data_IF_475849445078
#
_entry.id   IF_475849445078
#
_cell.length_a   1.000
_cell.length_b   1.000
_cell.length_c   1.000
_cell.angle_alpha   90.00
_cell.angle_beta   90.00
_cell.angle_gamma   90.00
#
_symmetry.space_group_name_H-M   'P 1'
#
loop_
_entity.id
_entity.type
_entity.pdbx_description
1 polymer ?
#
# COMPACT_ATOMS: atom_id res chain seq x y z
N UNK A 1 -66.68 4.19 -60.30
CA UNK A 1 -68.54 3.37 -60.38
C UNK A 1 -68.60 3.30 -58.61
N UNK A 2 -69.22 4.30 -58.56
CA UNK A 2 -70.32 4.25 -57.95
C UNK A 2 -70.23 4.32 -55.96
N UNK A 3 -70.43 5.83 -55.41
CA UNK A 3 -71.58 6.26 -55.18
C UNK A 3 -72.49 5.32 -54.29
N UNK A 4 -72.57 5.39 -53.15
CA UNK A 4 -74.33 5.77 -52.47
C UNK A 4 -73.70 6.49 -50.89
N UNK A 5 -74.55 7.83 -51.16
CA UNK A 5 -74.93 8.33 -50.17
C UNK A 5 -76.40 8.16 -49.66
N UNK A 6 -76.09 8.05 -48.31
CA UNK A 6 -77.76 8.66 -47.70
C UNK A 6 -77.51 8.63 -45.82
N UNK A 7 -78.05 10.08 -45.54
CA UNK A 7 -78.99 10.92 -45.25
C UNK A 7 -79.05 11.33 -43.61
N UNK A 8 -79.12 11.90 -43.04
CA UNK A 8 -79.83 12.00 -41.72
C UNK A 8 -80.83 12.08 -41.23
N UNK A 9 -81.22 12.12 -40.43
CA UNK A 9 -82.37 11.83 -39.16
C UNK A 9 -82.09 12.62 -38.04
N UNK A 10 -82.59 14.15 -37.73
CA UNK A 10 -82.16 14.50 -36.29
C UNK A 10 -83.68 14.06 -36.05
N UNK A 11 -83.63 14.18 -34.55
CA UNK A 11 -85.01 14.22 -33.14
C UNK A 11 -84.20 14.72 -32.08
N UNK A 12 -85.06 15.87 -31.78
CA UNK A 12 -84.96 16.35 -30.41
C UNK A 12 -85.54 15.57 -29.82
N UNK A 13 -84.69 15.54 -28.34
CA UNK A 13 -85.54 15.22 -27.32
C UNK A 13 -85.16 15.86 -26.12
N UNK A 14 -85.77 17.03 -25.54
CA UNK A 14 -85.72 17.74 -24.30
C UNK A 14 -85.14 16.93 -22.70
N UNK A 15 -84.55 17.89 -21.97
CA UNK A 15 -83.97 18.16 -21.28
C UNK A 15 -84.47 17.30 -20.15
N UNK A 16 -83.29 17.04 -18.95
CA UNK A 16 -83.72 16.92 -17.59
C UNK A 16 -82.42 17.97 -17.01
N UNK A 17 -82.83 18.73 -16.29
CA UNK A 17 -81.28 19.77 -15.91
C UNK A 17 -81.54 18.96 -14.12
N UNK A 18 -80.57 18.35 -14.42
CA UNK A 18 -79.51 18.01 -12.93
C UNK A 18 -78.47 18.87 -12.96
N UNK A 19 -79.31 19.27 -11.08
CA UNK A 19 -78.13 20.29 -10.32
C UNK A 19 -77.05 19.19 -9.86
N UNK A 20 -76.08 19.32 -10.63
CA UNK A 20 -74.58 18.72 -9.98
C UNK A 20 -74.58 19.61 -8.72
N UNK A 21 -73.76 19.25 -7.37
CA UNK A 21 -73.28 20.04 -6.56
C UNK A 21 -71.83 19.99 -6.70
N UNK A 22 -71.14 21.31 -6.66
CA UNK A 22 -69.70 20.56 -6.97
C UNK A 22 -69.11 19.91 -6.20
N UNK A 23 -68.59 18.67 -6.18
CA UNK A 23 -67.25 17.88 -5.31
C UNK A 23 -66.44 18.49 -5.60
N UNK A 24 -66.16 19.70 -4.47
CA UNK A 24 -64.24 19.65 -4.73
C UNK A 24 -63.38 18.30 -4.41
N UNK A 25 -62.60 18.48 -4.93
CA UNK A 25 -62.26 17.19 -5.50
C UNK A 25 -60.53 17.93 -4.94
N UNK A 26 -60.64 17.93 -3.85
CA UNK A 26 -59.01 18.17 -2.90
C UNK A 26 -57.91 17.08 -3.35
N UNK A 27 -57.59 18.06 -4.33
CA UNK A 27 -55.72 16.86 -5.12
C UNK A 27 -55.11 17.29 -4.14
N UNK A 28 -54.49 16.37 -3.59
CA UNK A 28 -53.64 16.45 -2.34
C UNK A 28 -52.39 15.87 -3.24
N UNK A 29 -51.43 16.97 -3.62
CA UNK A 29 -50.07 16.85 -4.43
C UNK A 29 -49.46 16.54 -3.60
N UNK A 30 -49.09 15.55 -3.17
CA UNK A 30 -47.97 14.43 -2.62
C UNK A 30 -46.76 14.88 -3.33
N UNK A 31 -45.84 15.78 -2.99
CA UNK A 31 -44.69 16.26 -2.91
C UNK A 31 -43.78 15.58 -2.54
N UNK A 32 -43.58 14.62 -3.15
CA UNK A 32 -42.15 13.41 -2.67
C UNK A 32 -41.15 14.52 -3.04
N UNK A 33 -40.22 14.99 -1.68
CA UNK A 33 -38.93 15.60 -2.18
C UNK A 33 -38.41 14.33 -1.86
N UNK A 34 -37.70 13.81 -2.58
CA UNK A 34 -36.54 12.88 -3.16
C UNK A 34 -35.67 13.49 -2.43
N UNK A 35 -35.43 13.68 -1.44
CA UNK A 35 -33.83 14.09 -1.16
C UNK A 35 -32.68 13.40 -1.32
N UNK A 36 -32.46 13.67 -2.65
CA UNK A 36 -30.93 13.14 -3.14
C UNK A 36 -30.23 13.77 -1.86
N UNK A 37 -30.24 12.09 -1.31
CA UNK A 37 -28.40 12.25 -0.26
C UNK A 37 -27.61 11.98 -1.36
N UNK A 38 -27.01 13.06 -1.94
CA UNK A 38 -25.49 13.28 -2.64
C UNK A 38 -24.65 12.62 -1.90
N UNK A 39 -24.43 11.06 -2.07
CA UNK A 39 -23.11 10.63 -1.77
C UNK A 39 -22.19 11.18 -1.69
N UNK A 40 -21.62 12.07 -1.08
CA UNK A 40 -20.26 13.20 -1.45
C UNK A 40 -19.55 12.20 -1.49
N UNK A 41 -18.89 11.80 -3.23
CA UNK A 41 -17.67 11.24 -3.37
C UNK A 41 -16.72 10.60 -2.40
N UNK A 42 -16.19 9.97 -2.11
CA UNK A 42 -15.21 9.89 -0.96
C UNK A 42 -13.69 10.84 -1.58
N UNK A 43 -12.95 11.60 -1.18
CA UNK A 43 -12.18 12.80 -2.07
C UNK A 43 -11.25 11.58 -2.51
N UNK A 44 -10.95 11.55 -3.82
CA UNK A 44 -10.41 10.75 -4.39
C UNK A 44 -9.06 11.45 -4.08
N UNK A 45 -7.87 10.12 -3.58
CA UNK A 45 -6.63 10.58 -2.77
C UNK A 45 -5.79 10.90 -4.39
N UNK A 46 -4.87 11.84 -4.09
CA UNK A 46 -4.13 12.62 -4.92
C UNK A 46 -2.57 11.79 -5.22
N UNK A 47 -1.94 11.42 -6.36
CA UNK A 47 -0.76 10.61 -6.78
C UNK A 47 0.40 12.09 -7.03
N UNK A 48 1.34 12.28 -5.87
CA UNK A 48 2.81 13.03 -6.79
C UNK A 48 3.43 12.49 -7.12
N UNK A 49 4.23 12.62 -8.16
CA UNK A 49 5.29 12.33 -8.86
C UNK A 49 6.56 13.56 -8.73
N UNK A 50 7.88 12.69 -8.52
CA UNK A 50 8.91 13.27 -8.21
C UNK A 50 10.22 12.71 -9.05
N UNK A 51 11.24 13.25 -9.10
CA UNK A 51 12.79 12.60 -9.24
C UNK A 51 13.96 13.37 -8.27
N UNK A 52 14.16 12.26 -8.15
CA UNK A 52 15.31 12.00 -6.38
C UNK A 52 16.74 12.06 -6.70
N UNK A 53 17.61 12.14 -6.89
CA UNK A 53 19.54 11.66 -7.33
C UNK A 53 18.46 10.55 -8.42
N UNK A 54 17.95 10.94 -9.79
CA UNK A 54 17.71 10.07 -10.99
C UNK A 54 16.87 9.11 -10.56
N UNK A 55 16.37 8.88 -9.60
CA UNK A 55 15.29 7.76 -8.98
C UNK A 55 13.91 8.41 -9.37
N UNK A 56 13.02 7.89 -10.39
CA UNK A 56 12.00 8.78 -9.92
C UNK A 56 11.29 8.06 -8.33
N UNK A 57 10.21 8.85 -7.89
CA UNK A 57 9.31 8.69 -7.05
C UNK A 57 7.96 8.82 -7.01
N UNK A 58 6.95 8.38 -5.78
CA UNK A 58 5.73 8.42 -5.89
C UNK A 58 5.40 8.67 -4.85
N UNK A 59 4.32 9.56 -4.53
CA UNK A 59 3.32 9.74 -3.41
C UNK A 59 1.85 9.34 -3.82
N UNK A 60 1.54 8.41 -3.04
CA UNK A 60 -0.24 7.95 -3.16
C UNK A 60 -0.59 8.75 -1.98
N UNK A 61 -1.57 10.28 -1.90
CA UNK A 61 -1.88 10.47 -0.84
C UNK A 61 -3.62 10.26 -0.44
N UNK A 62 -3.30 9.87 0.83
CA UNK A 62 -4.94 9.63 1.25
C UNK A 62 -6.10 10.84 0.89
N UNK A 63 -7.04 10.16 0.81
CA UNK A 63 -8.17 11.33 1.12
C UNK A 63 -8.91 11.79 2.93
N UNK A 64 -7.30 12.81 3.20
CA UNK A 64 -7.78 13.31 4.71
C UNK A 64 -6.33 14.47 4.57
N UNK A 65 -7.25 15.06 5.39
CA UNK A 65 -6.03 15.79 5.95
C UNK A 65 -5.03 15.85 7.51
N UNK A 66 -5.41 14.39 7.92
CA UNK A 66 -4.90 14.24 8.99
C UNK A 66 -4.02 12.54 8.72
N UNK A 67 -3.07 12.43 7.65
CA UNK A 67 -2.37 11.01 7.86
C UNK A 67 -2.10 10.34 9.05
N UNK A 68 -2.13 9.20 8.83
CA UNK A 68 -1.43 7.88 10.32
C UNK A 68 0.50 8.12 9.91
N UNK A 69 0.80 8.39 8.91
CA UNK A 69 2.23 8.26 8.39
C UNK A 69 2.26 8.16 6.78
N UNK A 70 3.77 8.10 7.05
CA UNK A 70 4.16 7.11 5.82
C UNK A 70 4.29 5.41 5.96
N UNK A 71 4.10 4.93 4.54
CA UNK A 71 4.32 3.57 4.38
C UNK A 71 5.44 3.63 3.00
N UNK A 72 6.57 3.12 3.38
CA UNK A 72 7.43 3.07 2.13
C UNK A 72 7.21 1.83 1.19
N UNK A 73 7.03 1.70 0.29
CA UNK A 73 6.76 0.18 -0.69
C UNK A 73 7.86 0.07 -1.52
N UNK A 74 8.40 -1.21 -0.68
CA UNK A 74 9.71 -1.93 -1.90
C UNK A 74 9.03 -2.46 -2.95
N UNK A 75 9.39 -2.25 -4.18
CA UNK A 75 9.41 -3.69 -5.23
C UNK A 75 9.66 -4.64 -5.38
N UNK A 76 9.45 -5.69 -5.92
CA UNK A 76 10.00 -6.86 -6.26
C UNK A 76 10.80 -6.72 -7.11
N UNK A 77 11.22 -8.13 -7.83
CA UNK A 77 12.49 -7.72 -9.34
C UNK A 77 12.01 -7.45 -10.06
N UNK A 78 12.04 -7.01 -11.23
CA UNK A 78 11.54 -6.45 -12.38
C UNK A 78 10.41 -5.71 -12.70
N UNK A 79 10.58 -4.82 -10.91
CA UNK A 79 9.57 -3.69 -10.95
C UNK A 79 9.97 -2.39 -11.47
N UNK A 80 9.43 -1.61 -10.38
CA UNK A 80 9.62 -0.20 -10.44
C UNK A 80 9.11 0.93 -9.48
N UNK A 81 8.63 2.32 -9.52
CA UNK A 81 8.02 3.47 -8.77
C UNK A 81 6.51 3.23 -8.93
N UNK A 82 6.14 2.49 -9.82
CA UNK A 82 4.94 2.17 -9.86
C UNK A 82 4.29 0.84 -9.81
N UNK A 83 4.97 0.04 -9.25
CA UNK A 83 4.95 -1.35 -9.25
C UNK A 83 3.80 -1.66 -8.13
N UNK A 84 3.00 -2.45 -8.45
CA UNK A 84 1.73 -2.89 -7.49
C UNK A 84 0.93 -1.38 -6.63
N UNK A 85 1.37 -0.08 -7.19
CA UNK A 85 0.95 1.00 -6.23
C UNK A 85 -0.27 1.04 -6.56
N UNK A 86 -1.19 0.97 -7.73
CA UNK A 86 -2.30 0.65 -7.86
C UNK A 86 -3.01 -0.24 -7.76
N UNK A 87 -2.76 -1.29 -7.43
CA UNK A 87 -3.53 -2.60 -6.70
C UNK A 87 -4.43 -2.14 -5.94
N UNK A 88 -5.61 -2.80 -5.24
CA UNK A 88 -6.41 -3.12 -4.29
C UNK A 88 -5.48 -3.58 -2.99
N UNK A 89 -4.69 -3.64 -3.02
CA UNK A 89 -3.83 -4.38 -1.51
C UNK A 89 -3.46 -2.97 -0.85
N UNK A 90 -2.33 -2.62 -2.08
CA UNK A 90 -1.73 -1.11 -0.93
C UNK A 90 -2.91 -0.19 -0.97
N UNK A 91 -3.71 0.18 -2.17
CA UNK A 91 -4.32 1.01 -2.63
C UNK A 91 -5.82 1.33 -0.89
N UNK A 92 -5.52 -0.15 -0.22
CA UNK A 92 -6.17 -0.21 1.26
C UNK A 92 -5.45 0.67 2.09
N UNK A 93 -4.03 0.40 2.10
CA UNK A 93 -3.95 1.76 3.11
C UNK A 93 -4.09 3.18 2.73
N UNK A 94 -3.75 3.92 1.75
CA UNK A 94 -4.09 4.96 1.11
C UNK A 94 -5.74 5.41 1.75
N UNK A 95 -6.58 4.05 1.12
CA UNK A 95 -8.14 4.72 2.06
C UNK A 95 -8.28 4.44 3.37
N UNK A 96 -7.13 3.76 4.00
CA UNK A 96 -7.57 3.67 5.26
C UNK A 96 -6.44 4.97 6.24
N UNK A 97 -6.13 6.02 5.24
CA UNK A 97 -5.70 7.16 5.17
C UNK A 97 -4.45 7.12 6.00
N UNK A 98 -3.39 6.30 5.32
CA UNK A 98 -1.68 6.04 5.10
C UNK A 98 -1.56 6.61 3.88
N UNK A 99 -0.28 7.64 3.65
CA UNK A 99 0.40 8.13 2.43
C UNK A 99 1.43 6.60 2.22
N UNK A 100 1.35 6.35 0.96
CA UNK A 100 1.86 5.45 0.85
C UNK A 100 2.80 5.83 -0.42
N UNK A 101 4.40 5.61 -0.18
CA UNK A 101 5.77 6.00 -0.94
C UNK A 101 6.29 5.38 -1.78
N UNK A 102 7.00 5.57 -2.88
CA UNK A 102 7.58 4.38 -3.63
C UNK A 102 8.41 4.79 -4.52
N UNK A 103 9.95 4.47 -4.68
CA UNK A 103 11.29 4.88 -5.62
C UNK A 103 11.34 3.51 -6.60
N UNK A 104 12.22 3.72 -7.78
CA UNK A 104 13.12 2.74 -8.39
C UNK A 104 13.80 2.24 -7.33
N UNK A 105 14.02 2.92 -6.27
CA UNK A 105 15.42 1.74 -5.68
C UNK A 105 16.40 1.09 -6.69
N UNK A 106 16.94 1.72 -7.61
CA UNK A 106 17.81 1.15 -8.57
C UNK A 106 17.36 -0.10 -8.97
N UNK A 107 16.07 -0.27 -9.59
CA UNK A 107 15.68 -1.06 -10.39
C UNK A 107 15.57 -2.20 -9.52
N UNK A 108 16.58 -3.54 -10.31
CA UNK A 108 16.70 -4.80 -9.26
C UNK A 108 18.18 -4.42 -8.86
N UNK A 109 18.10 -4.06 -7.19
CA UNK A 109 19.35 -3.84 -6.53
C UNK A 109 19.76 -4.72 -5.97
N UNK A 110 18.73 -5.47 -5.42
CA UNK A 110 18.72 -6.44 -4.49
C UNK A 110 19.02 -6.31 -2.99
N UNK A 111 19.12 -4.81 -2.68
CA UNK A 111 19.72 -4.02 -1.14
C UNK A 111 21.06 -3.29 -1.38
N UNK A 112 21.90 -3.55 -2.74
CA UNK A 112 22.63 -2.96 -2.67
C UNK A 112 23.13 -1.24 -1.93
N UNK A 113 24.82 -1.12 -1.55
CA UNK A 113 24.42 0.48 -1.52
C UNK A 113 23.29 1.52 -2.22
N UNK A 114 23.57 1.31 -3.46
CA UNK A 114 22.60 2.68 -4.20
C UNK A 114 21.58 2.56 -3.64
N UNK A 115 20.38 1.55 -3.87
CA UNK A 115 19.33 0.98 -2.94
C UNK A 115 19.01 2.15 -1.40
N UNK A 116 19.58 1.20 -0.59
CA UNK A 116 19.94 1.91 0.59
C UNK A 116 19.74 3.78 0.66
N UNK A 117 20.96 4.81 0.18
CA UNK A 117 20.98 5.48 -0.58
C UNK A 117 19.50 6.15 -0.80
N UNK A 118 18.58 5.61 -1.82
CA UNK A 118 17.41 5.77 -3.06
C UNK A 118 16.40 5.94 -1.64
N UNK A 119 16.95 5.06 -0.80
CA UNK A 119 16.16 4.73 0.47
C UNK A 119 16.01 6.13 1.41
N UNK A 120 16.82 6.35 1.51
CA UNK A 120 17.36 7.56 2.42
C UNK A 120 16.75 9.04 1.62
N UNK A 121 17.29 9.20 0.55
CA UNK A 121 16.61 10.22 -0.09
C UNK A 121 14.98 10.06 -0.45
N UNK A 122 14.64 9.02 -0.76
CA UNK A 122 12.63 8.83 -0.56
C UNK A 122 12.19 9.42 0.55
N UNK A 123 12.99 9.18 2.15
CA UNK A 123 12.34 9.21 2.83
C UNK A 123 12.65 10.71 3.42
N UNK A 124 13.55 11.31 2.84
CA UNK A 124 13.77 12.95 3.29
C UNK A 124 12.93 13.57 1.71
N UNK A 125 12.53 13.24 1.33
CA UNK A 125 12.14 13.91 -0.09
C UNK A 125 10.09 13.94 0.32
N UNK A 126 9.81 12.32 0.84
CA UNK A 126 8.50 12.24 1.28
C UNK A 126 7.92 12.75 2.43
N UNK A 127 8.90 13.62 3.38
CA UNK A 127 8.65 14.24 4.91
C UNK A 127 8.98 15.46 4.40
N UNK A 128 9.76 15.84 3.24
CA UNK A 128 9.37 17.29 2.65
C UNK A 128 7.83 17.46 1.76
N UNK A 129 7.46 16.74 0.93
CA UNK A 129 6.33 16.58 0.68
C UNK A 129 4.76 16.52 1.32
N UNK A 130 5.13 16.70 2.86
CA UNK A 130 4.09 16.27 4.07
C UNK A 130 3.72 16.60 4.94
N UNK A 131 4.60 17.39 5.13
CA UNK A 131 5.25 18.65 5.96
C UNK A 131 5.53 17.91 7.36
N UNK A 132 6.72 16.90 7.36
CA UNK A 132 7.04 16.23 8.54
C UNK A 132 6.14 14.69 8.99
N UNK A 133 5.46 14.41 8.12
CA UNK A 133 4.80 13.24 8.08
C UNK A 133 6.27 12.20 8.67
N UNK A 134 5.88 11.14 9.98
CA UNK A 134 6.76 10.34 9.81
C UNK A 134 6.55 8.74 9.28
N UNK A 135 7.95 8.29 8.78
CA UNK A 135 7.79 6.87 8.06
C UNK A 135 7.11 5.62 9.46
N UNK A 136 6.57 5.36 9.48
CA UNK A 136 5.98 4.03 10.00
C UNK A 136 6.25 3.09 9.68
N UNK A 137 6.00 2.87 8.77
CA UNK A 137 6.10 1.13 8.16
C UNK A 137 6.44 1.22 6.75
N UNK A 138 7.44 -0.21 6.75
CA UNK A 138 8.20 -0.46 5.50
C UNK A 138 6.91 -1.49 4.80
N UNK A 139 6.53 -1.30 3.68
CA UNK A 139 5.32 -2.45 2.95
C UNK A 139 6.86 -3.17 1.94
N UNK A 140 7.33 -4.65 1.85
CA UNK A 140 7.82 -5.44 0.95
C UNK A 140 7.54 -6.26 0.37
N UNK A 141 8.16 -6.42 -1.21
CA UNK A 141 7.42 -7.39 -1.67
C UNK A 141 8.95 -7.95 -2.81
N UNK A 142 8.80 -9.51 -2.16
CA UNK A 142 10.14 -10.22 -2.66
C UNK A 142 11.32 -9.80 -2.44
N UNK A 143 11.80 -9.59 -3.75
CA UNK A 143 13.48 -8.61 -3.64
C UNK A 143 13.35 -7.02 -2.56
N UNK A 144 11.94 -6.76 -2.69
CA UNK A 144 11.99 -6.03 -1.86
C UNK A 144 12.50 -5.96 0.03
N UNK A 145 11.95 -7.34 0.29
CA UNK A 145 12.29 -7.39 1.50
C UNK A 145 14.04 -7.53 1.30
N UNK A 146 15.09 -7.66 0.79
CA UNK A 146 16.78 -7.17 0.68
C UNK A 146 16.92 -5.79 0.46
N UNK A 147 15.88 -5.28 -0.23
CA UNK A 147 15.99 -3.95 -0.33
C UNK A 147 15.86 -3.05 1.36
N UNK A 148 14.53 -3.14 1.33
CA UNK A 148 14.20 -2.86 3.14
C UNK A 148 15.25 -3.15 4.39
N UNK A 149 15.42 -3.99 4.55
CA UNK A 149 15.96 -4.77 5.09
C UNK A 149 17.54 -4.37 5.75
N UNK A 150 18.10 -3.95 4.06
CA UNK A 150 19.20 -3.52 3.98
C UNK A 150 19.39 -2.35 4.69
N UNK A 151 18.06 -1.40 3.87
CA UNK A 151 18.23 0.05 4.56
C UNK A 151 17.94 0.33 6.16
N UNK A 152 17.24 -0.84 6.69
CA UNK A 152 17.05 -0.75 7.63
C UNK A 152 18.31 -0.76 8.97
N UNK A 153 19.39 -2.22 7.97
CA UNK A 153 20.77 -2.03 9.36
C UNK A 153 21.71 -1.18 8.24
N UNK A 154 21.97 -0.98 7.43
CA UNK A 154 23.37 0.07 7.31
C UNK A 154 22.69 1.53 6.93
N UNK A 155 21.32 2.03 6.63
CA UNK A 155 20.89 3.35 6.69
C UNK A 155 20.59 4.04 8.35
N UNK A 156 20.30 5.30 7.90
CA UNK A 156 19.81 5.69 9.20
C UNK A 156 18.99 5.69 9.78
N UNK A 157 17.76 5.33 9.41
CA UNK A 157 16.34 5.08 9.75
C UNK A 157 15.87 3.58 9.69
N UNK A 158 14.65 2.76 10.53
CA UNK A 158 13.97 1.46 10.85
C UNK A 158 12.91 1.88 11.62
N UNK A 159 11.86 2.08 10.65
CA UNK A 159 10.08 2.36 11.19
C UNK A 159 10.24 1.01 12.17
N UNK A 160 8.87 1.64 12.92
CA UNK A 160 8.48 0.93 14.01
C UNK A 160 7.83 -0.74 13.45
N UNK A 161 7.40 -0.60 12.43
CA UNK A 161 7.03 -1.68 11.64
C UNK A 161 7.70 -2.25 10.31
N UNK A 162 7.73 -3.20 10.15
CA UNK A 162 7.97 -3.86 8.57
C UNK A 162 6.91 -5.12 8.35
N UNK A 163 6.79 -5.28 7.30
CA UNK A 163 5.56 -5.94 6.51
C UNK A 163 6.15 -6.77 4.97
N UNK A 164 6.97 -7.66 5.42
CA UNK A 164 7.07 -8.55 3.94
C UNK A 164 6.30 -9.37 3.68
N UNK A 165 5.85 -9.37 2.13
CA UNK A 165 4.86 -10.38 1.65
C UNK A 165 6.19 -11.13 0.59
N UNK A 166 6.17 -12.54 1.11
CA UNK A 166 7.35 -13.71 0.19
C UNK A 166 8.55 -13.11 0.15
N UNK A 167 8.98 -12.67 1.55
CA UNK A 167 10.44 -11.98 1.50
C UNK A 167 11.09 -13.02 1.14
N UNK A 168 12.34 -12.18 0.14
CA UNK A 168 13.59 -12.49 -0.49
C UNK A 168 14.42 -11.88 0.43
N UNK A 169 14.95 -12.79 1.89
CA UNK A 169 16.27 -12.54 2.59
C UNK A 169 17.46 -13.09 2.42
N UNK A 170 17.71 -14.24 2.03
CA UNK A 170 19.15 -15.18 1.82
C UNK A 170 19.10 -15.10 0.41
N UNK A 171 20.40 -14.12 0.35
CA UNK A 171 20.62 -13.86 -0.93
C UNK A 171 21.30 -15.15 -1.88
N UNK A 172 21.46 -15.89 -1.23
CA UNK A 172 22.46 -16.99 -1.82
C UNK A 172 21.32 -18.40 -1.75
N UNK A 173 20.29 -18.21 -1.73
CA UNK A 173 19.08 -19.24 -1.80
C UNK A 173 18.03 -18.99 -3.17
N UNK A 174 18.60 -18.02 -4.07
CA UNK A 174 17.46 -17.37 -4.89
C UNK A 174 17.90 -18.07 -6.27
N UNK A 175 18.29 -19.53 -6.52
CA UNK A 175 18.72 -20.20 -7.33
C UNK A 175 17.24 -20.85 -8.61
N UNK A 176 16.11 -20.45 -7.49
CA UNK A 176 15.15 -20.70 -8.13
C UNK A 176 13.69 -19.81 -8.80
N UNK A 177 14.59 -18.70 -8.43
CA UNK A 177 13.73 -17.05 -8.79
C UNK A 177 14.40 -17.14 -10.36
N UNK A 178 14.04 -16.82 -11.33
CA UNK A 178 14.01 -16.82 -12.78
C UNK A 178 15.02 -15.90 -13.19
N UNK A 179 16.19 -15.73 -13.24
CA UNK A 179 17.49 -15.04 -13.69
C UNK A 179 18.17 -13.96 -12.14
N UNK A 180 17.56 -14.25 -11.01
CA UNK A 180 17.87 -13.56 -10.18
C UNK A 180 19.37 -13.89 -9.73
N UNK A 181 20.11 -15.20 -9.75
CA UNK A 181 21.81 -15.31 -9.55
C UNK A 181 22.21 -14.24 -10.32
N UNK A 182 21.89 -14.12 -12.36
CA UNK A 182 22.97 -13.48 -12.86
C UNK A 182 22.51 -12.34 -12.21
N UNK A 183 21.14 -11.17 -12.15
CA UNK A 183 20.63 -10.03 -11.17
C UNK A 183 21.27 -9.58 -10.00
N UNK A 184 21.79 -10.35 -9.47
CA UNK A 184 22.10 -10.28 -7.64
C UNK A 184 23.56 -9.76 -8.42
N UNK A 185 24.51 -10.98 -9.14
CA UNK A 185 25.85 -10.49 -9.55
C UNK A 185 25.78 -9.30 -10.11
N UNK A 186 25.25 -8.53 -10.83
CA UNK A 186 25.13 -7.94 -11.91
C UNK A 186 24.78 -6.75 -10.73
N UNK A 187 23.81 -6.13 -9.70
CA UNK A 187 23.53 -5.09 -8.82
C UNK A 187 24.62 -4.81 -7.57
N UNK A 188 25.24 -5.86 -7.45
CA UNK A 188 26.78 -5.94 -6.77
C UNK A 188 28.34 -5.30 -7.34
N UNK A 189 28.02 -5.61 -9.16
CA UNK A 189 28.88 -5.53 -9.25
C UNK A 189 30.13 -7.03 -9.35
N UNK A 190 29.61 -8.26 -8.69
CA UNK A 190 29.76 -9.47 -8.63
C UNK A 190 29.44 -10.14 -7.55
N UNK A 191 29.89 -11.29 -6.59
CA UNK A 191 29.36 -11.59 -5.48
C UNK A 191 28.84 -10.55 -4.24
N UNK A 192 28.11 -10.33 -3.82
CA UNK A 192 27.36 -9.48 -3.02
C UNK A 192 28.31 -9.93 -1.27
N UNK A 193 28.12 -8.60 -1.17
CA UNK A 193 29.10 -8.50 0.28
C UNK A 193 28.35 -9.40 1.26
N UNK A 194 29.18 -9.99 2.19
CA UNK A 194 28.74 -10.58 3.18
C UNK A 194 27.41 -9.75 3.98
N UNK A 195 27.75 -8.52 4.69
CA UNK A 195 26.73 -8.00 5.36
C UNK A 195 25.64 -7.67 4.46
N UNK A 196 26.05 -7.79 3.14
CA UNK A 196 24.64 -7.16 2.41
C UNK A 196 23.84 -7.79 2.00
N UNK A 197 23.89 -9.40 2.40
CA UNK A 197 23.12 -10.54 2.46
C UNK A 197 22.26 -10.66 3.67
N UNK A 198 20.66 -10.39 4.00
CA UNK A 198 19.90 -9.72 4.89
C UNK A 198 20.10 -10.94 6.35
N UNK A 199 20.40 -12.30 5.80
CA UNK A 199 20.27 -13.12 7.24
C UNK A 199 21.84 -13.23 7.18
N UNK A 200 22.85 -12.84 6.95
CA UNK A 200 23.73 -12.22 7.84
C UNK A 200 23.93 -11.41 8.84
N UNK A 201 22.84 -10.50 8.94
CA UNK A 201 22.80 -9.38 9.92
C UNK A 201 21.78 -8.97 10.62
N UNK A 202 21.10 -10.15 10.55
CA UNK A 202 20.00 -10.18 11.52
C UNK A 202 20.29 -9.54 12.91
N UNK A 203 21.59 -10.29 13.63
CA UNK A 203 21.73 -9.62 14.92
C UNK A 203 22.19 -7.99 14.87
N UNK A 204 22.07 -7.11 13.56
CA UNK A 204 22.32 -6.09 13.48
C UNK A 204 20.89 -5.47 13.13
N UNK A 205 19.47 -5.85 12.82
CA UNK A 205 18.46 -5.57 12.68
C UNK A 205 17.73 -5.11 14.06
N UNK A 206 16.88 -3.64 13.91
CA UNK A 206 16.57 -3.57 14.79
C UNK A 206 15.57 -4.09 15.34
N UNK A 207 15.38 -4.49 16.80
CA UNK A 207 14.55 -5.45 17.78
C UNK A 207 13.30 -5.00 18.35
N UNK A 208 13.18 -3.41 18.01
CA UNK A 208 12.16 -2.40 18.82
C UNK A 208 10.82 -2.17 17.73
N UNK A 209 11.52 -2.62 16.59
CA UNK A 209 10.22 -2.63 14.67
C UNK A 209 9.50 -3.80 15.01
N UNK A 210 8.30 -3.94 15.12
CA UNK A 210 7.56 -5.20 14.40
C UNK A 210 7.46 -5.50 13.47
N UNK A 211 7.79 -7.23 12.98
CA UNK A 211 8.05 -7.53 11.96
C UNK A 211 6.39 -8.60 11.58
N UNK A 212 6.20 -8.29 10.05
CA UNK A 212 5.00 -9.17 9.70
C UNK A 212 5.70 -10.41 8.50
N UNK A 213 5.36 -10.93 7.84
CA UNK A 213 5.66 -11.81 7.13
C UNK A 213 4.59 -12.79 6.48
N UNK A 214 3.92 -12.69 5.22
CA UNK A 214 3.25 -13.12 4.51
C UNK A 214 3.75 -14.08 3.81
N UNK A 215 3.64 -15.52 3.83
CA UNK A 215 4.69 -16.71 3.20
C UNK A 215 4.22 -17.83 2.75
N UNK A 216 4.27 -18.33 1.66
CA UNK A 216 3.24 -20.24 1.76
C UNK A 216 4.85 -21.21 1.34
N UNK A 217 4.60 -22.17 2.00
CA UNK A 217 4.86 -23.33 2.26
C UNK A 217 5.00 -23.75 0.86
N UNK A 218 4.98 -23.37 -0.03
CA UNK A 218 4.02 -23.81 -1.46
C UNK A 218 5.16 -23.23 -2.55
N UNK A 219 5.59 -22.16 -2.06
CA UNK A 219 6.44 -20.86 -3.15
C UNK A 219 7.92 -21.50 -2.37
N UNK A 220 8.20 -22.47 -4.25
CA UNK A 220 9.35 -22.81 -4.58
C UNK A 220 10.80 -21.76 -5.27
N UNK A 221 10.28 -20.67 -5.19
CA UNK A 221 11.06 -19.53 -5.31
C UNK A 221 12.03 -18.92 -4.39
N UNK A 222 11.22 -18.46 -3.43
CA UNK A 222 11.71 -17.73 -2.74
C UNK A 222 10.69 -18.59 -1.15
N UNK A 223 11.87 -20.23 -0.96
CA UNK A 223 11.31 -20.98 0.08
C UNK A 223 11.16 -20.64 1.33
N UNK A 224 10.24 -20.87 2.20
CA UNK A 224 9.88 -20.41 3.55
C UNK A 224 10.96 -20.73 4.43
N UNK A 225 11.78 -21.73 4.57
CA UNK A 225 12.82 -22.21 5.61
C UNK A 225 13.91 -21.83 5.41
N UNK A 226 14.78 -21.39 4.23
CA UNK A 226 15.96 -20.55 3.78
C UNK A 226 15.52 -19.01 4.32
N UNK A 227 14.65 -18.82 4.31
CA UNK A 227 14.11 -17.03 4.02
C UNK A 227 13.04 -16.26 5.12
N UNK A 228 12.13 -16.17 4.80
CA UNK A 228 11.09 -15.61 6.18
C UNK A 228 10.90 -16.49 7.32
N UNK A 229 11.43 -18.14 7.48
CA UNK A 229 11.62 -18.67 8.48
C UNK A 229 13.08 -18.52 9.65
N UNK A 230 13.99 -18.24 8.64
CA UNK A 230 15.46 -18.13 8.82
C UNK A 230 15.21 -16.62 9.77
N UNK A 231 14.62 -15.58 8.64
CA UNK A 231 14.55 -14.36 9.70
C UNK A 231 13.93 -14.07 10.45
N UNK A 232 12.58 -15.10 10.96
CA UNK A 232 11.76 -15.23 11.92
C UNK A 232 12.51 -15.99 13.14
N UNK A 233 13.13 -16.89 12.91
CA UNK A 233 13.94 -17.49 14.13
C UNK A 233 14.85 -16.49 14.60
N UNK A 234 15.82 -15.59 13.58
CA UNK A 234 16.90 -15.05 14.65
C UNK A 234 16.39 -13.78 15.07
N UNK A 235 15.30 -13.27 14.56
CA UNK A 235 14.91 -11.84 14.88
C UNK A 235 14.05 -12.29 16.75
N UNK A 236 13.49 -13.24 16.72
CA UNK A 236 12.71 -13.98 17.65
C UNK A 236 13.75 -14.03 18.87
N UNK A 237 14.84 -15.01 18.64
CA UNK A 237 15.86 -15.17 19.67
C UNK A 237 16.62 -14.08 19.98
N UNK A 238 16.50 -12.88 19.36
CA UNK A 238 16.35 -11.61 19.95
C UNK A 238 15.52 -10.70 20.36
N UNK A 239 14.66 -11.10 20.35
CA UNK A 239 13.20 -10.55 21.40
C UNK A 239 12.48 -9.87 20.99
N UNK A 240 12.69 -9.53 19.54
CA UNK A 240 12.16 -9.03 18.15
C UNK A 240 10.30 -9.32 18.10
N UNK A 241 9.19 -8.94 17.92
CA UNK A 241 7.68 -9.00 18.04
C UNK A 241 8.20 -9.63 16.57
N UNK A 242 7.77 -10.55 16.54
CA UNK A 242 7.80 -11.27 14.81
C UNK A 242 5.91 -11.99 14.96
N UNK A 243 5.63 -11.90 13.72
CA UNK A 243 4.64 -12.58 13.35
C UNK A 243 4.68 -13.54 11.85
N UNK A 244 4.12 -14.92 11.06
CA UNK A 244 3.75 -15.11 10.31
C UNK A 244 2.50 -15.22 9.98
N UNK A 245 1.97 -14.98 8.84
CA UNK A 245 0.91 -15.22 8.15
C UNK A 245 1.28 -16.46 6.85
N UNK A 246 0.73 -17.96 7.21
CA UNK A 246 0.94 -18.65 6.60
C UNK A 246 -0.46 -18.54 5.49
N UNK A 247 -0.31 -18.45 4.01
CA UNK A 247 -1.09 -18.46 3.04
C UNK A 247 -0.80 -19.90 2.22
N UNK A 248 -1.38 -19.93 0.83
CA UNK A 248 -1.55 -21.11 0.12
C UNK A 248 -0.86 -20.59 -1.19
N UNK A 249 -0.57 -21.53 -1.99
CA UNK A 249 -0.12 -20.62 -3.11
C UNK A 249 1.45 -20.60 -3.59
N UNK A 250 1.68 -20.27 -4.98
CA UNK A 250 3.19 -20.60 -5.03
C UNK A 250 3.25 -18.81 -5.26
N UNK A 251 4.87 -18.23 -5.38
CA UNK A 251 5.19 -17.13 -5.48
C UNK A 251 4.40 -15.89 -5.95
N UNK A 252 3.66 -16.44 -7.15
CA UNK A 252 2.81 -15.04 -7.65
C UNK A 252 1.17 -15.32 -7.27
N UNK A 253 0.86 -16.09 -6.81
CA UNK A 253 -0.92 -16.24 -5.82
C UNK A 253 -0.81 -14.92 -5.13
N UNK A 254 -2.08 -14.70 -6.01
CA UNK A 254 -2.80 -13.29 -5.00
C UNK A 254 -3.17 -13.67 -3.43
N UNK A 255 -2.53 -14.71 -3.13
CA UNK A 255 -3.01 -14.96 -1.45
C UNK A 255 -2.52 -14.70 -0.75
N UNK A 256 -1.19 -13.86 -1.10
CA UNK A 256 0.24 -13.26 -0.70
C UNK A 256 -0.33 -11.59 -0.35
N UNK A 257 -1.31 -11.15 -0.63
CA UNK A 257 -1.47 -10.14 -1.00
C UNK A 257 -2.92 -9.57 -0.25
N UNK A 258 -2.85 -10.06 0.97
CA UNK A 258 -4.20 -9.48 1.89
C UNK A 258 -3.91 -8.14 2.31
N UNK A 259 -4.79 -7.75 1.62
CA UNK A 259 -5.80 -6.44 2.09
C UNK A 259 -5.78 -6.29 3.43
N UNK A 260 -6.18 -6.72 4.31
CA UNK A 260 -7.09 -6.88 5.57
C UNK A 260 -6.34 -7.00 6.18
N UNK A 261 -5.33 -7.86 6.54
CA UNK A 261 -3.99 -7.85 7.16
C UNK A 261 -2.75 -6.65 7.00
N UNK A 262 -2.74 -6.39 5.81
CA UNK A 262 -1.68 -5.00 5.57
C UNK A 262 -2.26 -3.82 6.58
N UNK A 263 -3.48 -3.61 6.32
CA UNK A 263 -4.03 -2.85 7.05
C UNK A 263 -4.50 -2.51 8.56
N UNK A 264 -4.38 -4.02 8.95
CA UNK A 264 -4.50 -4.23 10.24
C UNK A 264 -3.38 -4.08 11.14
N UNK A 265 -2.26 -4.74 10.51
CA UNK A 265 -0.72 -4.70 11.16
C UNK A 265 -0.48 -3.08 11.19
N UNK A 266 -0.72 -2.04 9.86
CA UNK A 266 -0.30 -0.89 9.72
C UNK A 266 -0.78 -0.38 10.78
N UNK A 267 -2.42 -0.40 11.40
CA UNK A 267 -3.14 0.33 12.25
C UNK A 267 -2.52 0.38 13.35
N UNK A 268 -1.87 -0.95 13.55
CA UNK A 268 -1.10 -1.05 14.77
C UNK A 268 0.21 -0.42 15.29
N UNK A 269 0.95 0.23 13.86
CA UNK A 269 1.84 1.12 13.75
C UNK A 269 1.13 2.35 13.58
N UNK A 270 0.35 3.19 13.95
CA UNK A 270 0.38 4.63 13.13
C UNK A 270 0.24 5.32 14.73
N UNK A 271 0.13 4.83 15.90
CA UNK A 271 0.56 5.65 17.30
C UNK A 271 2.07 5.28 17.74
N UNK A 272 3.02 4.88 17.29
CA UNK A 272 3.94 4.57 17.61
C UNK A 272 5.33 5.56 17.09
N UNK A 273 6.45 5.95 18.33
CA UNK A 273 7.24 7.03 17.80
C UNK A 273 7.68 6.78 16.44
N UNK A 274 8.33 7.28 15.85
CA UNK A 274 9.51 7.20 14.44
C UNK A 274 10.94 7.15 15.46
N UNK A 275 11.41 6.00 15.29
CA UNK A 275 12.93 5.80 15.63
C UNK A 275 14.07 6.55 14.77
N UNK A 276 13.87 7.73 13.49
CA UNK A 276 14.47 8.39 13.44
C UNK A 276 15.61 8.93 14.49
N UNK A 277 16.65 8.16 14.62
CA UNK A 277 17.87 8.58 14.57
C UNK A 277 18.16 9.96 15.73
N UNK A 278 17.74 9.86 17.21
CA UNK A 278 18.15 11.10 17.93
C UNK A 278 19.63 10.64 18.92
N UNK A 279 20.31 9.86 18.38
CA UNK A 279 21.91 9.44 19.22
C UNK A 279 22.57 10.70 18.48
N UNK A 280 22.63 12.14 18.21
CA UNK A 280 23.51 13.05 18.29
C UNK A 280 23.48 14.48 18.94
N UNK A 281 23.01 14.68 20.12
CA UNK A 281 22.88 16.21 20.77
C UNK A 281 22.62 16.12 21.88
N UNK A 282 23.31 15.56 23.13
CA UNK A 282 23.57 16.01 24.39
C UNK A 282 24.71 15.16 24.75
N UNK A 283 25.82 15.70 24.87
CA UNK A 283 27.25 15.69 25.32
C UNK A 283 28.39 16.98 25.08
N UNK A 284 27.53 17.86 25.42
CA UNK A 284 28.58 19.11 25.64
C UNK A 284 27.40 20.47 26.24
N UNK A 285 27.63 19.81 27.56
CA UNK A 285 27.64 20.72 28.75
C UNK A 285 27.71 20.39 29.77
N UNK A 286 28.29 19.94 30.41
CA UNK A 286 29.21 19.66 31.74
C UNK A 286 30.89 19.68 31.79
N UNK A 287 31.64 20.97 31.85
CA UNK A 287 32.52 21.12 32.80
C UNK A 287 33.08 23.17 32.31
N UNK A 288 32.34 23.78 33.74
CA UNK A 288 32.59 24.56 34.44
C UNK A 288 32.52 24.69 35.48
#
# INVERSE_FOLDING_TARGET
>A
MSELIARVRTHPVLGRIFRFRPLALALAIILVLATATATAEAPTGSVIYGRVKAQDVRLSMPPTHDPKGIAIYFHGQNGGVDNRMDEPWLQSLVRSGWIVASSDFHTDSWGNEASTDDTENLIAWAEDQTDGQPIRLYVSGSMGASVSLNAMTHGSSAPPCWYGVKPAVDLTAMDNVPGADRIIHEAFGGEPPYDRNPVNTIDQMPTQTRYRMVTSPEDTWVRLSENAGRLADGLEARGADVSILTVHGTHDDPSHFDAEDLVTFAESCAGEPSNVGTEGADTANAAD
#
